data_IF_841848597320
#
_entry.id   IF_841848597320
#
_cell.length_a   1.000
_cell.length_b   1.000
_cell.length_c   1.000
_cell.angle_alpha   90.00
_cell.angle_beta   90.00
_cell.angle_gamma   90.00
#
_symmetry.space_group_name_H-M   'P 1'
#
loop_
_entity.id
_entity.type
_entity.pdbx_description
1 polymer ?
#
# COMPACT_ATOMS: atom_id res chain seq x y z
N UNK A 1 5.52 -22.83 -0.56
CA UNK A 1 5.39 -21.82 0.54
C UNK A 1 4.25 -20.75 0.36
N UNK A 2 3.38 -20.98 1.12
CA UNK A 2 1.78 -19.52 0.93
C UNK A 2 2.23 -18.71 1.70
N UNK A 3 2.05 -17.27 1.19
CA UNK A 3 2.69 -16.25 1.69
C UNK A 3 1.63 -15.61 2.82
N UNK A 4 1.25 -14.96 3.55
CA UNK A 4 0.60 -14.09 3.82
C UNK A 4 1.26 -12.50 4.49
N UNK A 5 2.71 -13.01 4.27
CA UNK A 5 3.39 -11.59 4.66
C UNK A 5 2.77 -10.27 4.14
N UNK A 6 2.52 -9.45 4.82
CA UNK A 6 1.74 -7.91 4.39
C UNK A 6 2.72 -7.09 3.62
N UNK A 7 3.76 -7.23 3.16
CA UNK A 7 5.04 -6.40 2.85
C UNK A 7 6.36 -6.85 2.77
N UNK A 8 6.87 -7.19 1.76
CA UNK A 8 6.66 -7.31 0.56
C UNK A 8 5.69 -8.76 0.47
N UNK A 9 4.84 -8.63 -0.45
CA UNK A 9 3.13 -9.71 -0.18
C UNK A 9 3.59 -10.77 -1.37
N UNK A 10 2.79 -11.69 -1.78
CA UNK A 10 2.67 -12.65 -2.72
C UNK A 10 2.51 -11.80 -3.62
N UNK A 11 3.09 -12.47 -4.66
CA UNK A 11 2.91 -11.91 -5.97
C UNK A 11 1.96 -12.79 -7.01
N UNK A 12 1.55 -12.00 -8.10
CA UNK A 12 0.59 -12.97 -9.01
C UNK A 12 1.52 -14.02 -10.00
N UNK A 13 0.58 -14.88 -10.04
CA UNK A 13 1.44 -16.35 -10.21
C UNK A 13 2.32 -15.76 -11.75
N UNK A 14 1.28 -15.20 -12.63
CA UNK A 14 1.70 -14.95 -14.34
C UNK A 14 3.28 -13.70 -14.10
N UNK A 15 3.14 -13.09 -13.19
CA UNK A 15 4.23 -12.17 -12.95
C UNK A 15 5.78 -13.20 -13.68
N UNK A 16 5.70 -14.47 -12.95
CA UNK A 16 7.15 -15.11 -13.54
C UNK A 16 6.77 -15.12 -15.59
N UNK A 17 5.91 -15.02 -16.23
CA UNK A 17 5.69 -15.63 -17.32
C UNK A 17 6.08 -14.13 -17.99
N UNK A 18 5.26 -12.80 -17.75
CA UNK A 18 5.63 -11.93 -17.88
C UNK A 18 7.01 -11.41 -17.63
N UNK A 19 7.83 -11.67 -17.02
CA UNK A 19 9.00 -11.29 -16.72
C UNK A 19 9.86 -12.04 -17.83
N UNK A 20 9.97 -13.00 -18.35
CA UNK A 20 10.24 -14.01 -19.07
C UNK A 20 9.79 -13.39 -20.50
N UNK A 21 8.62 -12.98 -20.99
CA UNK A 21 8.23 -12.07 -21.88
C UNK A 21 8.97 -10.93 -22.50
N UNK A 22 9.23 -10.04 -20.80
CA UNK A 22 9.89 -8.83 -21.27
C UNK A 22 11.44 -9.01 -21.38
N UNK A 23 11.93 -9.85 -21.22
CA UNK A 23 13.04 -10.38 -21.31
C UNK A 23 13.38 -10.61 -23.11
N UNK A 24 12.44 -11.70 -22.89
CA UNK A 24 12.19 -12.33 -24.74
C UNK A 24 12.24 -11.31 -25.73
N UNK A 25 11.22 -10.30 -25.32
CA UNK A 25 10.95 -8.88 -26.37
C UNK A 25 11.81 -7.46 -26.55
N UNK A 26 12.96 -8.00 -25.52
CA UNK A 26 13.80 -6.56 -25.12
C UNK A 26 13.60 -5.20 -24.29
N UNK A 27 12.32 -5.41 -23.84
CA UNK A 27 11.76 -4.76 -22.70
C UNK A 27 12.64 -4.08 -22.04
N UNK A 28 13.53 -5.10 -21.31
CA UNK A 28 14.27 -4.82 -20.41
C UNK A 28 15.62 -4.21 -20.29
N UNK A 29 15.60 -4.01 -21.76
CA UNK A 29 17.13 -3.06 -22.35
C UNK A 29 16.73 -1.87 -23.22
N UNK A 30 15.48 -1.46 -23.41
CA UNK A 30 14.93 -0.19 -23.87
C UNK A 30 15.30 1.15 -23.14
N UNK A 31 15.82 1.72 -23.75
CA UNK A 31 15.85 3.38 -23.54
C UNK A 31 14.95 3.77 -23.04
N UNK A 32 15.02 4.61 -22.06
CA UNK A 32 13.95 5.22 -21.45
C UNK A 32 13.24 6.52 -21.86
N UNK A 33 14.31 6.95 -22.92
CA UNK A 33 13.36 7.80 -24.00
C UNK A 33 12.83 7.34 -25.26
N UNK A 34 13.20 5.82 -25.61
CA UNK A 34 12.75 5.54 -26.74
C UNK A 34 11.53 5.75 -26.97
N UNK A 35 10.77 4.96 -28.32
CA UNK A 35 9.44 5.10 -28.24
C UNK A 35 8.57 4.15 -27.98
N UNK A 36 9.42 2.87 -27.67
CA UNK A 36 8.85 1.62 -27.37
C UNK A 36 8.70 1.56 -26.09
N UNK A 37 9.63 2.36 -25.11
CA UNK A 37 9.46 2.42 -23.59
C UNK A 37 8.32 3.37 -23.58
N UNK A 38 8.26 4.47 -23.97
CA UNK A 38 6.95 5.69 -23.62
C UNK A 38 5.70 4.67 -24.29
N UNK A 39 6.06 4.17 -25.35
CA UNK A 39 4.39 3.41 -25.23
C UNK A 39 4.09 3.05 -23.74
N UNK A 40 5.05 1.84 -23.85
CA UNK A 40 4.84 1.00 -21.92
C UNK A 40 4.38 2.23 -20.84
N UNK A 41 4.69 3.19 -20.49
CA UNK A 41 4.53 3.49 -19.22
C UNK A 41 3.20 4.32 -19.86
N UNK A 42 2.87 5.23 -21.00
CA UNK A 42 1.50 5.75 -21.57
C UNK A 42 0.30 4.52 -21.63
N UNK A 43 0.85 3.47 -21.68
CA UNK A 43 0.04 2.39 -21.72
C UNK A 43 0.03 2.02 -19.92
N UNK A 44 0.58 1.86 -19.60
CA UNK A 44 0.60 1.71 -17.49
C UNK A 44 -0.18 2.76 -17.00
N UNK A 45 0.23 3.93 -17.32
CA UNK A 45 -0.67 5.42 -16.48
C UNK A 45 -2.02 5.58 -17.12
N UNK A 46 -2.36 4.62 -18.91
CA UNK A 46 -3.82 4.93 -19.35
C UNK A 46 -4.26 3.50 -18.17
N UNK A 47 -4.12 2.49 -18.30
CA UNK A 47 -4.56 1.50 -17.46
C UNK A 47 -4.48 1.57 -15.63
N UNK A 48 -4.03 2.54 -15.15
CA UNK A 48 -3.85 2.61 -13.54
C UNK A 48 -5.44 3.78 -13.70
N UNK A 49 -5.70 4.63 -14.94
CA UNK A 49 -6.99 5.26 -14.87
C UNK A 49 -8.02 4.88 -14.79
N UNK A 50 -8.17 3.89 -15.42
CA UNK A 50 -9.41 3.17 -16.28
C UNK A 50 -9.52 1.76 -14.98
N UNK A 51 -8.72 1.17 -14.83
CA UNK A 51 -8.77 -0.46 -13.17
C UNK A 51 -8.98 0.77 -12.02
N UNK A 52 -8.33 1.80 -11.61
CA UNK A 52 -8.50 2.09 -10.38
C UNK A 52 -9.82 3.75 -10.13
N UNK A 53 -10.59 3.68 -11.51
CA UNK A 53 -11.05 4.95 -11.85
C UNK A 53 -10.52 6.20 -11.25
N UNK A 54 -9.22 6.91 -11.23
CA UNK A 54 -8.48 8.12 -10.98
C UNK A 54 -8.95 8.44 -12.43
N UNK A 55 -9.40 10.00 -11.86
CA UNK A 55 -9.81 11.05 -12.18
C UNK A 55 -8.68 11.53 -13.53
N UNK A 56 -9.27 11.83 -14.89
CA UNK A 56 -8.68 12.07 -15.76
C UNK A 56 -7.52 13.28 -15.88
N UNK A 57 -8.11 14.64 -15.28
CA UNK A 57 -7.17 15.56 -14.91
C UNK A 57 -6.24 15.19 -13.34
N UNK A 58 -6.05 13.95 -12.74
CA UNK A 58 -5.04 13.72 -11.85
C UNK A 58 -3.78 13.28 -13.05
N UNK A 59 -2.48 13.33 -12.44
CA UNK A 59 -1.34 12.99 -12.87
C UNK A 59 -0.98 11.81 -12.42
N UNK A 60 -0.14 11.25 -13.01
CA UNK A 60 0.19 9.93 -12.41
C UNK A 60 1.67 9.70 -13.02
N UNK A 61 2.69 9.19 -12.18
CA UNK A 61 3.98 9.59 -11.86
C UNK A 61 4.50 8.07 -11.39
N UNK A 62 5.63 7.23 -11.70
CA UNK A 62 6.09 5.79 -11.06
C UNK A 62 7.25 6.59 -10.64
N UNK A 63 7.45 6.23 -9.58
CA UNK A 63 8.70 6.38 -8.46
C UNK A 63 9.42 5.03 -8.15
N UNK A 64 10.62 5.21 -7.52
CA UNK A 64 11.46 4.02 -7.20
C UNK A 64 10.45 3.10 -5.92
N UNK A 65 9.67 3.91 -4.67
CA UNK A 65 9.32 3.83 -3.75
C UNK A 65 8.24 4.69 -2.97
N UNK A 66 7.41 4.76 -1.85
CA UNK A 66 6.42 4.93 -1.52
C UNK A 66 7.28 6.16 -0.49
N UNK A 67 8.55 5.50 0.26
CA UNK A 67 9.67 6.30 1.12
C UNK A 67 10.22 7.75 0.19
N UNK A 68 9.80 7.81 -1.02
CA UNK A 68 10.84 8.54 -1.91
C UNK A 68 9.27 9.35 -1.83
N UNK A 69 7.80 9.34 -2.05
CA UNK A 69 7.06 9.89 -2.03
C UNK A 69 6.61 10.72 -0.86
N UNK A 70 7.41 10.04 0.17
CA UNK A 70 7.28 11.04 1.60
C UNK A 70 8.05 12.28 1.51
N UNK A 71 9.26 11.48 0.60
CA UNK A 71 10.47 13.10 0.72
C UNK A 71 9.57 13.86 -0.68
N UNK A 72 9.43 13.77 -1.61
CA UNK A 72 8.49 14.51 -2.22
C UNK A 72 7.54 14.97 -1.65
N UNK A 73 6.98 14.82 -1.39
CA UNK A 73 5.57 15.95 -0.47
C UNK A 73 6.25 16.47 0.38
N UNK A 74 7.41 16.18 1.28
CA UNK A 74 8.03 17.48 1.93
C UNK A 74 8.85 18.22 1.51
N UNK A 75 9.45 17.84 0.08
CA UNK A 75 10.48 19.21 -0.43
C UNK A 75 9.92 19.95 -1.34
N UNK A 76 9.22 18.95 -2.15
CA UNK A 76 8.02 19.81 -3.05
C UNK A 76 6.88 20.45 -2.55
N UNK A 77 5.76 19.90 -1.93
CA UNK A 77 4.91 20.48 -1.54
C UNK A 77 4.29 20.96 0.12
N UNK A 78 5.67 21.02 0.66
CA UNK A 78 4.90 21.22 2.34
C UNK A 78 5.61 22.63 2.16
N UNK A 79 5.15 23.72 2.37
CA UNK A 79 5.90 25.14 2.52
C UNK A 79 6.36 25.50 3.82
N UNK A 80 5.10 25.48 4.88
CA UNK A 80 5.53 25.69 6.18
C UNK A 80 5.38 24.46 7.04
N UNK A 81 4.66 23.95 7.32
CA UNK A 81 4.86 22.58 8.08
C UNK A 81 4.04 21.48 7.08
N UNK A 82 4.16 19.91 7.64
CA UNK A 82 3.28 18.92 7.32
C UNK A 82 2.40 18.80 8.81
N UNK A 83 1.00 18.04 8.91
CA UNK A 83 0.69 17.47 9.40
C UNK A 83 0.73 16.13 9.84
N UNK A 84 0.77 15.23 10.77
CA UNK A 84 0.86 13.72 10.38
C UNK A 84 0.04 13.36 11.51
N UNK A 85 -1.09 12.86 11.86
CA UNK A 85 -2.36 12.32 12.21
C UNK A 85 -1.66 10.43 12.30
N UNK A 86 -1.36 10.50 13.38
CA UNK A 86 -0.94 8.63 12.98
C UNK A 86 -1.89 7.50 14.39
N UNK A 87 -2.01 6.27 13.73
CA UNK A 87 -2.25 5.27 14.34
C UNK A 87 -1.22 4.14 14.87
N UNK A 88 -0.09 4.33 13.94
CA UNK A 88 0.85 3.33 14.14
C UNK A 88 1.98 3.80 13.42
N UNK A 89 2.97 2.65 12.76
CA UNK A 89 4.93 3.09 13.55
C UNK A 89 4.87 3.35 11.70
N UNK A 90 3.96 3.30 10.71
CA UNK A 90 4.33 3.61 9.22
C UNK A 90 4.36 5.37 8.95
N UNK A 91 2.90 6.00 9.74
CA UNK A 91 2.77 7.13 9.97
C UNK A 91 3.56 7.69 10.97
N UNK A 92 3.84 7.23 12.30
CA UNK A 92 5.20 7.69 12.85
C UNK A 92 6.30 7.95 11.76
N UNK A 93 6.91 6.97 11.26
CA UNK A 93 7.96 6.87 10.01
C UNK A 93 7.88 7.95 9.62
N UNK A 94 6.82 8.05 8.74
CA UNK A 94 6.61 9.12 7.55
C UNK A 94 7.01 10.58 8.45
N UNK A 95 6.01 10.76 9.40
CA UNK A 95 6.08 12.19 10.19
C UNK A 95 7.95 11.82 10.49
N UNK A 96 8.60 11.20 10.91
CA UNK A 96 10.20 11.61 11.01
C UNK A 96 11.41 12.37 9.98
N UNK A 97 10.75 11.26 8.93
CA UNK A 97 11.18 11.20 7.79
C UNK A 97 10.89 12.62 6.79
N UNK A 98 9.72 13.69 7.24
CA UNK A 98 9.30 14.68 6.63
C UNK A 98 9.87 16.22 7.02
N UNK A 99 9.77 15.60 8.66
CA UNK A 99 10.49 16.88 9.41
C UNK A 99 11.94 16.77 10.05
N UNK A 100 12.72 15.70 8.94
CA UNK A 100 14.14 15.59 8.36
C UNK A 100 14.20 16.74 7.46
N UNK A 101 13.56 16.70 6.65
CA UNK A 101 13.60 17.20 5.38
C UNK A 101 12.79 19.19 5.99
N UNK A 102 11.80 19.26 6.37
CA UNK A 102 10.78 20.20 6.38
C UNK A 102 10.44 20.23 7.68
N UNK A 103 11.54 20.62 8.94
CA UNK A 103 11.17 20.71 9.94
C UNK A 103 10.09 21.75 10.48
N UNK A 104 8.96 21.79 11.47
CA UNK A 104 7.96 22.49 11.70
C UNK A 104 8.58 23.67 12.47
N UNK A 105 8.31 24.80 11.98
CA UNK A 105 8.12 25.75 13.03
C UNK A 105 7.04 26.36 14.14
N UNK A 106 5.91 25.78 13.20
CA UNK A 106 4.58 26.00 13.85
C UNK A 106 3.54 24.61 13.20
N UNK A 107 2.83 23.28 14.15
CA UNK A 107 2.19 22.80 13.67
C UNK A 107 0.77 23.65 13.36
N UNK A 108 0.63 24.53 14.54
CA UNK A 108 -0.64 25.26 13.71
C UNK A 108 -0.64 25.98 12.31
N UNK A 109 0.61 26.20 11.62
CA UNK A 109 0.59 26.59 10.34
C UNK A 109 0.40 25.59 9.21
N UNK A 110 0.44 24.33 9.18
CA UNK A 110 0.79 22.84 8.40
C UNK A 110 -0.21 23.17 7.36
N UNK A 111 0.59 23.47 6.02
CA UNK A 111 -0.38 23.82 4.54
C UNK A 111 -0.27 22.18 4.30
N UNK A 112 -0.01 21.39 4.72
CA UNK A 112 0.16 19.77 4.27
C UNK A 112 -0.25 18.83 5.39
N UNK A 113 -1.52 18.12 5.12
CA UNK A 113 -2.22 17.20 6.21
C UNK A 113 -1.80 15.85 5.35
N UNK A 114 -0.79 15.25 6.33
CA UNK A 114 -0.64 13.56 5.90
C UNK A 114 -1.05 12.24 6.41
N UNK A 115 -1.89 11.51 5.73
CA UNK A 115 -2.59 10.81 6.40
C UNK A 115 -2.20 8.72 6.04
N UNK A 116 -2.15 8.29 6.40
CA UNK A 116 -1.61 6.75 6.16
C UNK A 116 -3.20 6.14 6.37
N UNK A 117 -3.74 5.68 4.73
CA UNK A 117 -5.24 5.61 4.92
C UNK A 117 -5.42 4.10 5.50
N UNK A 118 -4.37 2.96 5.32
CA UNK A 118 -3.99 1.67 6.09
C UNK A 118 -3.22 1.57 6.34
N UNK A 119 -3.34 1.38 7.94
CA UNK A 119 -1.64 1.22 8.58
C UNK A 119 -1.87 -0.28 8.78
N UNK A 120 0.02 -1.13 7.63
CA UNK A 120 -0.18 -2.12 7.61
C UNK A 120 0.27 -2.57 9.13
N UNK A 121 1.08 -1.72 10.09
CA UNK A 121 1.85 -2.23 10.81
C UNK A 121 0.75 -2.93 12.12
N UNK A 122 -0.69 -2.36 12.13
CA UNK A 122 -1.42 -2.94 12.88
C UNK A 122 -3.01 -3.13 12.48
N UNK A 123 -3.01 -2.94 11.34
CA UNK A 123 -4.53 -3.68 10.72
C UNK A 123 -5.32 -2.56 10.68
N UNK A 124 -5.03 -1.27 11.04
CA UNK A 124 -6.18 0.21 10.91
C UNK A 124 -6.16 0.95 9.41
N UNK A 125 -7.19 1.04 9.68
CA UNK A 125 -7.78 1.97 8.19
C UNK A 125 -8.50 3.52 8.83
N UNK A 126 -8.48 4.74 7.68
CA UNK A 126 -9.05 5.51 7.71
C UNK A 126 -10.09 5.04 7.02
N UNK A 127 -11.04 5.43 6.84
CA UNK A 127 -12.40 5.13 6.32
C UNK A 127 -12.39 6.57 5.11
N UNK A 128 -13.50 5.91 4.18
CA UNK A 128 -13.55 7.62 2.94
C UNK A 128 -14.04 8.63 4.03
N UNK A 129 -15.10 8.26 4.47
CA UNK A 129 -15.99 8.98 5.53
C UNK A 129 -15.11 10.71 6.22
N UNK A 130 -14.39 9.20 6.90
CA UNK A 130 -13.02 9.98 8.20
C UNK A 130 -12.14 10.67 6.98
N UNK A 131 -11.64 10.45 5.83
CA UNK A 131 -11.13 11.09 5.11
C UNK A 131 -11.99 12.47 4.27
N UNK A 132 -13.24 12.68 4.31
CA UNK A 132 -13.67 13.41 3.84
C UNK A 132 -14.28 14.26 4.89
N UNK A 133 -14.24 14.11 5.86
CA UNK A 133 -14.28 15.18 6.98
C UNK A 133 -12.93 15.84 7.05
N UNK A 134 -11.70 15.19 7.10
CA UNK A 134 -10.46 15.57 6.85
C UNK A 134 -10.29 16.87 5.71
N UNK A 135 -10.70 16.33 4.89
CA UNK A 135 -11.29 17.35 3.44
C UNK A 135 -11.69 18.59 4.22
N UNK A 136 -13.17 18.17 4.85
CA UNK A 136 -13.73 19.73 5.21
C UNK A 136 -13.48 20.58 6.38
N UNK A 137 -12.06 20.41 6.93
CA UNK A 137 -12.03 20.36 7.75
C UNK A 137 -10.29 21.20 7.73
N UNK A 138 -9.82 20.48 7.12
CA UNK A 138 -8.58 21.45 6.24
C UNK A 138 -8.55 21.88 4.86
N UNK A 139 -7.96 23.13 4.90
CA UNK A 139 -8.24 24.25 3.94
C UNK A 139 -6.78 23.45 3.05
N UNK A 140 -5.49 22.91 3.60
CA UNK A 140 -4.09 22.88 2.96
C UNK A 140 -3.87 21.55 1.89
N UNK A 141 -2.90 21.22 1.77
CA UNK A 141 -3.55 19.92 0.20
C UNK A 141 -3.38 18.63 1.62
N UNK A 142 -3.92 17.80 1.24
CA UNK A 142 -3.48 16.44 1.71
C UNK A 142 -3.46 15.30 1.02
N UNK A 143 -2.16 14.78 1.60
CA UNK A 143 -1.38 13.57 1.29
C UNK A 143 -1.62 12.46 1.44
N UNK A 144 -1.88 11.14 0.58
CA UNK A 144 -2.66 9.92 1.43
C UNK A 144 -1.20 9.17 0.72
N UNK A 145 -0.73 8.09 2.37
CA UNK A 145 0.00 6.67 2.23
C UNK A 145 -1.22 5.84 1.67
N UNK A 146 -1.65 5.44 0.73
CA UNK A 146 -2.51 3.95 0.46
C UNK A 146 -1.32 3.10 0.27
N UNK A 147 -0.24 3.01 0.50
CA UNK A 147 0.47 1.85 0.17
C UNK A 147 -0.05 0.34 0.36
N UNK A 148 -0.81 -0.03 1.64
CA UNK A 148 -1.58 -1.47 1.56
C UNK A 148 -3.04 -1.22 1.42
N UNK A 149 -3.50 0.32 0.54
CA UNK A 149 -5.20 -0.38 0.13
C UNK A 149 -4.96 0.04 -1.49
N UNK A 150 -4.14 0.52 -2.02
CA UNK A 150 -4.39 1.29 -3.52
C UNK A 150 -4.44 -0.26 -4.22
N UNK A 151 -5.18 -0.33 -5.21
CA UNK A 151 -5.35 -1.80 -5.77
C UNK A 151 -5.98 -2.40 -4.84
N UNK A 152 -6.07 -2.51 -4.17
CA UNK A 152 -7.07 -3.38 -2.65
C UNK A 152 -8.65 -3.21 -2.70
N UNK A 153 -8.66 -1.68 -2.28
CA UNK A 153 -10.28 -1.08 -2.09
C UNK A 153 -10.33 0.09 -2.98
N UNK A 154 -11.98 0.47 -3.08
CA UNK A 154 -12.11 1.76 -3.44
C UNK A 154 -11.72 3.04 -3.18
N UNK A 155 -10.64 3.80 -3.54
CA UNK A 155 -10.55 5.06 -3.18
C UNK A 155 -11.35 6.54 -3.95
N UNK A 156 -11.74 7.24 -2.97
CA UNK A 156 -12.42 8.56 -3.48
C UNK A 156 -10.74 9.85 -3.52
N UNK A 157 -10.51 9.38 -4.69
CA UNK A 157 -9.48 10.65 -5.49
C UNK A 157 -9.75 11.94 -5.50
N UNK A 158 -10.94 12.16 -5.49
CA UNK A 158 -11.39 13.35 -4.72
C UNK A 158 -11.11 14.26 -3.11
N UNK A 159 -10.67 13.48 -2.30
CA UNK A 159 -10.69 13.75 -1.17
C UNK A 159 -9.34 13.73 -0.46
N UNK A 160 -8.23 13.75 -1.58
CA UNK A 160 -6.96 14.05 -1.30
C UNK A 160 -5.90 14.66 -2.38
N UNK A 161 -5.24 15.30 -2.39
CA UNK A 161 -4.31 16.36 -3.66
C UNK A 161 -3.19 15.47 -3.94
N UNK A 162 -2.88 14.28 -3.23
CA UNK A 162 -1.72 13.19 -3.43
C UNK A 162 -1.64 12.22 -3.09
N UNK A 163 -1.74 10.97 -3.76
CA UNK A 163 -1.96 9.71 -3.24
C UNK A 163 -0.78 8.58 -3.95
N UNK A 164 -0.60 7.78 -3.29
CA UNK A 164 0.76 7.23 -3.20
C UNK A 164 1.07 5.74 -2.94
N UNK A 165 1.05 4.89 -3.73
CA UNK A 165 1.66 3.34 -3.62
C UNK A 165 2.74 2.64 -4.07
N UNK A 166 3.83 1.40 -2.83
CA UNK A 166 4.30 0.99 -3.46
C UNK A 166 3.53 -0.31 -4.12
N UNK A 167 3.95 -1.11 -5.22
CA UNK A 167 3.32 -2.38 -6.13
C UNK A 167 3.48 -3.55 -5.39
N UNK A 168 4.24 -3.39 -4.23
CA UNK A 168 4.84 -5.19 -3.92
C UNK A 168 3.67 -5.62 -2.37
N UNK A 169 2.59 -4.73 -2.78
CA UNK A 169 1.32 -5.38 -1.78
C UNK A 169 -0.06 -5.32 -2.57
N UNK A 170 -0.94 -4.89 -2.85
CA UNK A 170 -1.85 -5.03 -2.90
C UNK A 170 -2.06 -5.29 -4.90
N UNK A 171 -1.19 -4.34 -5.46
CA UNK A 171 -0.78 -4.80 -6.45
C UNK A 171 -0.56 -5.56 -7.34
N UNK A 172 0.11 -6.43 -5.80
CA UNK A 172 0.67 -8.06 -6.21
C UNK A 172 2.17 -7.90 -7.07
N UNK A 173 2.89 -7.17 -7.06
CA UNK A 173 4.07 -7.31 -7.72
C UNK A 173 5.28 -7.14 -6.56
N UNK A 174 6.74 -7.93 -7.51
CA UNK A 174 7.75 -7.23 -6.86
C UNK A 174 8.00 -5.43 -5.98
N UNK A 175 8.70 -5.50 -5.08
CA UNK A 175 9.03 -4.30 -5.07
C UNK A 175 9.97 -3.56 -5.59
N UNK A 176 10.24 -2.49 -5.85
CA UNK A 176 11.09 -1.30 -6.21
C UNK A 176 10.46 -0.48 -7.39
N UNK A 177 9.00 -0.41 -7.37
CA UNK A 177 8.13 0.60 -7.53
C UNK A 177 7.25 1.10 -7.04
N UNK A 178 7.22 2.47 -6.91
CA UNK A 178 5.81 2.96 -6.53
C UNK A 178 5.03 4.20 -7.70
N UNK A 179 3.73 4.43 -7.53
CA UNK A 179 2.72 5.07 -7.97
C UNK A 179 2.51 6.49 -7.08
N UNK A 180 3.05 7.05 -7.90
CA UNK A 180 2.86 8.53 -7.09
C UNK A 180 1.55 9.04 -7.89
N UNK A 181 0.37 9.59 -7.35
CA UNK A 181 -1.04 10.57 -8.16
C UNK A 181 -1.10 11.56 -7.36
N UNK A 182 -0.98 12.70 -8.60
CA UNK A 182 -1.62 14.05 -7.78
C UNK A 182 -2.43 14.68 -8.46
N UNK A 183 -3.01 15.45 -7.75
CA UNK A 183 -4.25 16.50 -8.32
C UNK A 183 -3.17 17.62 -8.98
N UNK A 184 -4.43 18.57 -10.00
CA UNK A 184 -3.98 19.54 -10.26
C UNK A 184 -3.80 20.91 -9.11
N UNK A 185 -4.57 20.75 -8.27
CA UNK A 185 -3.73 21.67 -7.31
C UNK A 185 -2.40 21.06 -6.57
N UNK A 186 -2.12 20.24 -6.48
CA UNK A 186 -0.58 19.76 -6.12
C UNK A 186 0.26 19.99 -7.12
N UNK A 187 0.21 19.92 -8.41
CA UNK A 187 0.64 20.45 -9.07
C UNK A 187 1.13 22.41 -9.08
N UNK A 188 -0.10 22.83 -8.91
CA UNK A 188 0.03 24.50 -8.78
C UNK A 188 0.57 24.60 -7.49
N UNK A 189 0.35 23.92 -6.37
CA UNK A 189 1.47 24.02 -4.98
C UNK A 189 2.54 23.75 -5.25
N UNK A 190 3.35 22.91 -5.92
CA UNK A 190 4.61 22.55 -6.41
C UNK A 190 5.09 23.79 -7.17
N UNK A 191 4.75 24.24 -8.60
CA UNK A 191 4.94 25.22 -9.17
C UNK A 191 5.04 26.67 -8.06
N UNK A 192 4.03 26.78 -7.17
CA UNK A 192 4.48 27.95 -6.27
C UNK A 192 5.35 27.54 -5.39
N UNK A 193 6.15 27.10 -4.89
CA UNK A 193 6.91 26.27 -3.86
C UNK A 193 8.48 26.37 -4.97
N UNK A 194 8.19 26.23 -6.22
CA UNK A 194 9.20 26.68 -7.11
C UNK A 194 10.61 25.32 -6.81
N UNK A 195 10.90 24.52 -6.07
CA UNK A 195 11.46 23.16 -5.51
C UNK A 195 11.88 22.62 -7.18
N UNK A 196 13.30 22.74 -7.38
CA UNK A 196 13.91 22.00 -8.35
C UNK A 196 15.52 21.94 -7.92
N UNK A 197 15.66 21.95 -6.97
CA UNK A 197 16.84 21.47 -6.69
C UNK A 197 17.21 19.99 -7.05
N UNK A 198 16.47 18.86 -6.28
CA UNK A 198 16.30 17.41 -6.25
C UNK A 198 16.21 16.68 -7.42
N UNK A 199 16.48 15.47 -7.46
CA UNK A 199 16.55 14.71 -8.54
C UNK A 199 14.95 14.08 -8.86
N UNK A 200 14.29 14.09 -7.37
CA UNK A 200 13.05 13.48 -7.38
C UNK A 200 12.11 14.92 -6.88
N UNK A 201 12.33 16.18 -7.62
CA UNK A 201 11.58 16.74 -7.26
C UNK A 201 10.32 16.81 -8.37
N UNK A 202 9.19 17.16 -7.77
CA UNK A 202 7.80 17.29 -8.76
C UNK A 202 7.50 17.30 -9.50
N UNK A 203 8.25 18.72 -10.34
CA UNK A 203 8.16 19.57 -10.88
C UNK A 203 9.07 18.83 -12.32
N UNK A 204 9.91 18.33 -11.67
CA UNK A 204 10.83 17.49 -12.85
C UNK A 204 10.83 16.77 -13.01
N UNK A 205 9.74 15.60 -12.11
CA UNK A 205 8.89 14.63 -12.20
C UNK A 205 7.88 14.19 -13.06
N UNK A 206 7.20 16.02 -13.27
CA UNK A 206 5.94 16.25 -14.05
C UNK A 206 6.48 16.42 -15.38
N UNK A 207 7.42 17.06 -15.71
CA UNK A 207 7.85 17.72 -16.79
C UNK A 207 8.56 16.40 -17.28
N UNK A 208 8.71 15.47 -16.84
CA UNK A 208 9.41 13.96 -17.56
C UNK A 208 7.75 13.19 -17.87
N UNK A 209 7.53 13.19 -17.00
CA UNK A 209 5.98 12.06 -17.52
C UNK A 209 5.06 12.75 -17.87
N UNK A 210 5.11 13.82 -18.83
CA UNK A 210 4.27 14.48 -19.48
C UNK A 210 4.52 14.11 -20.71
N UNK A 211 5.42 13.91 -21.10
CA UNK A 211 6.42 12.73 -22.44
C UNK A 211 6.16 11.81 -21.57
N UNK A 212 5.70 10.63 -21.27
CA UNK A 212 6.20 9.41 -20.62
C UNK A 212 7.39 8.65 -20.44
N UNK A 213 8.26 9.84 -20.17
CA UNK A 213 9.84 9.96 -19.73
C UNK A 213 9.84 9.66 -18.13
N UNK A 214 10.95 9.09 -18.06
CA UNK A 214 11.13 9.19 -16.46
C UNK A 214 12.19 10.46 -16.71
N UNK A 215 12.65 10.97 -15.08
CA UNK A 215 13.59 11.61 -14.72
C UNK A 215 15.17 11.26 -14.64
N UNK A 216 15.19 9.91 -14.51
CA UNK A 216 16.39 9.12 -14.44
C UNK A 216 16.06 7.60 -15.07
N UNK A 217 17.11 6.79 -15.24
CA UNK A 217 16.58 5.47 -15.92
C UNK A 217 15.84 4.40 -14.34
N UNK A 218 14.54 3.87 -15.26
CA UNK A 218 13.90 3.24 -14.08
C UNK A 218 13.82 2.21 -14.07
N UNK A 219 13.19 1.46 -13.44
CA UNK A 219 12.82 -0.06 -13.27
C UNK A 219 11.96 -0.42 -14.46
N UNK A 220 12.13 -0.46 -15.28
CA UNK A 220 11.47 -0.48 -16.69
C UNK A 220 10.87 -2.04 -16.37
N UNK A 221 11.18 -3.11 -15.83
CA UNK A 221 11.03 -4.47 -16.02
C UNK A 221 9.50 -4.29 -14.94
N UNK A 222 10.00 -3.35 -14.02
CA UNK A 222 8.86 -3.17 -12.99
C UNK A 222 7.82 -2.36 -13.55
N UNK A 223 8.12 -1.81 -14.50
CA UNK A 223 6.67 -0.46 -14.65
C UNK A 223 5.75 -1.43 -15.97
N UNK A 224 6.97 -2.66 -16.75
CA UNK A 224 5.85 -3.72 -17.93
C UNK A 224 5.63 -4.65 -16.56
N UNK A 225 5.45 -4.90 -15.82
CA UNK A 225 5.20 -5.50 -14.83
C UNK A 225 3.89 -5.53 -14.64
N UNK A 226 4.03 -3.99 -14.06
CA UNK A 226 2.65 -3.30 -13.48
C UNK A 226 1.47 -3.31 -15.04
N UNK A 227 2.35 -2.51 -15.83
CA UNK A 227 1.35 -2.81 -17.29
C UNK A 227 0.60 -4.06 -17.43
N UNK A 228 1.46 -5.42 -17.33
CA UNK A 228 0.60 -6.80 -17.99
C UNK A 228 0.23 -7.04 -16.37
N UNK A 229 -0.09 -6.58 -15.62
CA UNK A 229 -0.47 -7.20 -13.85
C UNK A 229 -2.35 -6.17 -14.15
N UNK A 230 -2.02 -4.62 -14.45
CA UNK A 230 -3.51 -3.86 -14.83
C UNK A 230 -4.44 -4.74 -16.01
N UNK A 231 -3.54 -4.99 -16.85
CA UNK A 231 -4.22 -5.47 -18.02
C UNK A 231 -5.27 -6.81 -17.70
N UNK A 232 -4.92 -7.39 -16.97
CA UNK A 232 -5.61 -8.90 -16.36
C UNK A 232 -6.46 -8.32 -15.11
N UNK A 233 -6.31 -6.82 -14.00
CA UNK A 233 -6.43 -6.36 -13.29
C UNK A 233 -8.13 -6.44 -13.28
N UNK A 234 -9.09 -7.26 -12.88
CA UNK A 234 -10.55 -6.46 -12.64
C UNK A 234 -11.12 -5.05 -12.22
N UNK A 235 -11.70 -4.22 -12.53
CA UNK A 235 -12.07 -2.93 -12.24
C UNK A 235 -11.70 -3.05 -10.57
N UNK A 236 -11.35 -1.88 -10.07
CA UNK A 236 -11.40 -1.47 -8.89
C UNK A 236 -12.68 -1.86 -7.43
N UNK A 237 -14.13 -1.73 -8.02
CA UNK A 237 -15.13 -2.00 -7.56
C UNK A 237 -15.07 -3.82 -7.33
N UNK A 238 -14.71 -3.91 -8.46
CA UNK A 238 -15.23 -5.71 -7.95
C UNK A 238 -14.25 -6.38 -7.19
N UNK A 239 -12.61 -5.78 -7.06
CA UNK A 239 -11.11 -6.06 -6.36
C UNK A 239 -11.70 -5.59 -5.21
N UNK A 240 -12.24 -4.57 -4.85
CA UNK A 240 -12.46 -4.12 -3.22
C UNK A 240 -14.09 -5.05 -2.97
N UNK A 241 -14.84 -5.43 -3.43
CA UNK A 241 -16.21 -6.21 -3.14
C UNK A 241 -15.50 -7.40 -2.60
N UNK A 242 -14.75 -8.02 -3.40
CA UNK A 242 -14.14 -9.52 -3.06
C UNK A 242 -12.90 -9.31 -1.59
N UNK A 243 -12.56 -8.06 -1.71
CA UNK A 243 -11.36 -7.82 -0.57
C UNK A 243 -12.17 -7.98 0.80
N UNK A 244 -13.09 -6.92 0.63
CA UNK A 244 -13.76 -6.85 1.75
C UNK A 244 -14.76 -7.70 2.50
N UNK A 245 -15.54 -8.47 1.38
CA UNK A 245 -16.11 -10.01 1.94
C UNK A 245 -15.25 -10.60 2.32
N UNK A 246 -13.60 -10.97 2.28
CA UNK A 246 -12.74 -12.20 2.74
C UNK A 246 -12.86 -11.23 4.02
N UNK A 247 -12.64 -9.99 4.10
CA UNK A 247 -11.95 -9.17 5.50
C UNK A 247 -13.33 -9.56 6.94
N UNK A 248 -14.80 -9.14 6.24
CA UNK A 248 -15.61 -9.55 6.97
C UNK A 248 -15.38 -11.44 7.19
N UNK A 249 -15.10 -12.08 6.96
CA UNK A 249 -15.16 -13.71 6.70
C UNK A 249 -13.50 -14.01 7.53
N UNK A 250 -12.43 -12.99 7.97
CA UNK A 250 -11.46 -13.19 8.50
C UNK A 250 -11.88 -12.68 9.97
N UNK A 251 -12.71 -11.55 10.53
CA UNK A 251 -13.02 -11.15 11.33
C UNK A 251 -13.80 -11.66 12.14
N UNK A 252 -14.89 -12.55 10.81
CA UNK A 252 -15.72 -13.46 11.88
C UNK A 252 -15.00 -14.38 12.37
N UNK A 253 -14.24 -14.88 11.76
CA UNK A 253 -13.26 -16.05 11.77
C UNK A 253 -13.08 -16.51 13.46
N UNK A 254 -12.33 -15.39 13.28
CA UNK A 254 -11.23 -14.66 14.70
C UNK A 254 -12.73 -14.46 15.84
N UNK A 255 -13.91 -14.18 15.68
CA UNK A 255 -14.61 -13.96 16.76
C UNK A 255 -15.77 -14.97 16.41
N UNK A 256 -15.97 -15.82 16.41
CA UNK A 256 -16.89 -17.12 16.69
C UNK A 256 -15.80 -18.53 16.34
N UNK A 257 -15.34 -18.97 15.47
CA UNK A 257 -14.44 -19.81 15.30
C UNK A 257 -13.20 -19.98 16.20
N UNK A 258 -12.38 -19.33 16.45
CA UNK A 258 -11.29 -19.21 17.77
C UNK A 258 -11.42 -18.14 18.40
N UNK A 259 -13.09 -17.86 18.75
CA UNK A 259 -12.77 -16.98 20.01
C UNK A 259 -12.73 -17.28 21.37
N UNK A 260 -12.63 -19.24 21.59
CA UNK A 260 -12.01 -19.34 22.87
C UNK A 260 -10.38 -19.67 22.62
N UNK A 261 -9.65 -19.35 21.69
CA UNK A 261 -8.26 -19.99 21.20
C UNK A 261 -7.69 -18.39 22.42
N UNK A 262 -5.91 -18.80 22.10
CA UNK A 262 -5.01 -17.35 23.17
C UNK A 262 -5.26 -16.26 21.96
N UNK A 263 -5.44 -16.51 20.53
CA UNK A 263 -5.51 -15.29 19.83
C UNK A 263 -6.62 -14.92 19.62
N UNK A 264 -6.10 -12.86 19.73
CA UNK A 264 -7.44 -12.44 19.70
C UNK A 264 -7.12 -11.26 18.28
N UNK A 265 -8.19 -10.27 17.49
CA UNK A 265 -8.50 -9.60 16.95
C UNK A 265 -7.44 -8.27 17.70
N UNK A 266 -6.73 -7.12 16.98
CA UNK A 266 -5.67 -6.84 17.94
C UNK A 266 -6.83 -5.46 17.95
N UNK A 267 -7.47 -5.24 16.72
CA UNK A 267 -8.86 -3.97 16.66
C UNK A 267 -9.84 -4.09 17.16
N UNK A 268 -9.98 -4.04 18.43
CA UNK A 268 -11.91 -4.11 18.65
C UNK A 268 -12.82 -3.57 18.29
N UNK A 269 -12.11 -1.89 17.87
CA UNK A 269 -13.14 -1.32 17.14
C UNK A 269 -13.26 -1.53 15.49
N UNK A 270 -14.29 -1.82 15.35
CA UNK A 270 -14.99 -2.48 13.62
C UNK A 270 -14.85 -1.24 13.24
N UNK A 271 -15.09 0.19 13.58
CA UNK A 271 -14.63 1.22 12.39
C UNK A 271 -13.65 1.46 11.86
N UNK A 272 -12.22 1.17 12.42
CA UNK A 272 -11.12 1.39 12.13
C UNK A 272 -10.64 0.22 11.54
N UNK A 273 -11.09 -1.20 11.53
CA UNK A 273 -10.82 -2.20 11.02
C UNK A 273 -10.33 -2.25 9.57
N UNK A 274 -8.94 -3.01 9.27
CA UNK A 274 -8.61 -2.98 7.26
C UNK A 274 -9.20 -3.95 6.73
N UNK A 275 -9.47 -3.64 5.84
CA UNK A 275 -10.22 -4.49 4.35
C UNK A 275 -8.90 -5.32 3.99
N UNK A 276 -7.49 -5.02 4.26
CA UNK A 276 -6.26 -5.51 3.41
C UNK A 276 -5.27 -6.07 4.47
N UNK A 277 -5.20 -5.64 5.66
CA UNK A 277 -4.38 -6.30 6.69
C UNK A 277 -5.29 -6.88 7.90
N UNK A 278 -5.28 -8.52 8.40
CA UNK A 278 -5.72 -8.50 9.62
C UNK A 278 -4.65 -8.44 10.77
N UNK A 279 -5.17 -7.88 11.73
CA UNK A 279 -3.60 -7.99 12.75
C UNK A 279 -4.21 -8.90 14.02
N UNK A 280 -3.65 -9.87 14.58
CA UNK A 280 -3.92 -11.05 15.64
C UNK A 280 -2.77 -10.36 16.68
N UNK A 281 -3.31 -10.69 17.86
CA UNK A 281 -2.29 -10.44 19.02
C UNK A 281 -2.52 -11.96 19.76
N UNK A 282 -1.39 -11.71 20.62
CA UNK A 282 -1.47 -13.11 21.32
C UNK A 282 -0.23 -12.94 22.76
N UNK A 283 0.14 -13.82 23.64
CA UNK A 283 1.71 -13.24 24.13
C UNK A 283 2.57 -13.75 23.14
N UNK A 284 3.95 -13.28 23.76
CA UNK A 284 5.20 -13.48 22.82
C UNK A 284 5.63 -15.03 22.58
N UNK A 285 5.42 -15.91 23.93
CA UNK A 285 5.34 -17.29 23.37
C UNK A 285 4.48 -17.76 22.10
N UNK A 286 2.79 -17.60 22.40
CA UNK A 286 2.17 -17.92 21.19
C UNK A 286 2.33 -17.66 19.85
N UNK A 287 2.80 -16.00 19.82
CA UNK A 287 3.03 -15.71 18.71
C UNK A 287 4.39 -16.15 17.85
N UNK A 288 5.16 -16.67 18.91
CA UNK A 288 6.35 -17.24 18.10
C UNK A 288 5.77 -18.89 17.86
N UNK A 289 4.91 -19.08 18.80
CA UNK A 289 4.88 -20.92 18.26
C UNK A 289 4.27 -20.68 17.09
N UNK A 290 3.51 -20.64 17.23
CA UNK A 290 1.97 -20.54 15.82
C UNK A 290 2.86 -20.05 14.80
N UNK A 291 4.02 -18.89 14.80
CA UNK A 291 4.48 -18.85 13.60
C UNK A 291 5.55 -19.77 13.05
N UNK A 292 6.33 -20.60 14.01
CA UNK A 292 7.29 -21.37 14.13
C UNK A 292 6.26 -22.81 13.60
N UNK A 293 5.38 -23.01 13.78
CA UNK A 293 4.22 -24.35 13.07
C UNK A 293 3.95 -24.03 12.02
N UNK A 294 3.36 -22.85 11.50
CA UNK A 294 2.64 -22.34 10.74
C UNK A 294 4.09 -22.53 9.42
N UNK A 295 5.16 -21.91 9.34
CA UNK A 295 6.27 -22.12 8.29
C UNK A 295 6.72 -23.72 8.65
N UNK A 296 6.88 -24.76 9.07
CA UNK A 296 6.87 -25.73 9.29
C UNK A 296 5.47 -26.73 8.36
N UNK A 297 4.75 -25.96 8.09
CA UNK A 297 3.35 -26.33 7.31
C UNK A 297 3.42 -25.41 6.33
N UNK A 298 4.42 -24.85 6.09
CA UNK A 298 4.80 -24.54 4.43
C UNK A 298 3.81 -22.62 3.99
N UNK A 299 3.53 -22.24 5.72
CA UNK A 299 2.84 -21.09 5.53
C UNK A 299 3.49 -19.97 6.27
N UNK A 300 3.73 -18.73 5.35
CA UNK A 300 4.19 -17.52 6.35
C UNK A 300 3.34 -16.32 6.84
N UNK A 301 3.33 -16.46 7.90
CA UNK A 301 2.19 -15.75 8.40
C UNK A 301 3.56 -14.31 8.87
N UNK A 302 2.42 -12.54 8.46
CA UNK A 302 3.39 -11.47 8.58
C UNK A 302 3.93 -11.71 10.15
N UNK A 303 4.73 -10.87 10.46
CA UNK A 303 5.57 -10.57 11.70
C UNK A 303 4.41 -9.40 12.07
N UNK A 304 4.71 -9.35 13.43
CA UNK A 304 4.40 -8.07 14.06
C UNK A 304 5.12 -6.92 13.56
N UNK A 305 4.52 -5.61 13.87
CA UNK A 305 5.76 -4.18 13.61
C UNK A 305 5.00 -3.81 14.31
N UNK A 306 6.48 -2.49 15.02
CA UNK A 306 6.75 -1.52 15.75
C UNK A 306 6.56 -2.09 17.42
N UNK A 307 5.62 -1.26 17.95
CA UNK A 307 5.03 -1.87 19.02
C UNK A 307 4.62 -2.76 19.78
N UNK A 308 4.00 -3.08 18.34
CA UNK A 308 3.67 -4.88 18.57
C UNK A 308 4.17 -5.95 17.89
N UNK A 309 5.33 -6.06 17.41
CA UNK A 309 6.77 -6.90 16.67
C UNK A 309 6.24 -8.27 17.51
N UNK A 310 6.41 -8.23 19.10
CA UNK A 310 6.54 -9.45 19.15
C UNK A 310 4.94 -9.89 19.63
N UNK A 311 4.29 -9.33 20.00
CA UNK A 311 2.60 -9.74 20.82
C UNK A 311 1.65 -10.17 19.68
N UNK A 312 1.96 -10.00 18.22
CA UNK A 312 0.81 -10.10 17.16
C UNK A 312 1.52 -10.83 15.83
N UNK A 313 0.92 -11.41 15.30
CA UNK A 313 1.18 -11.17 13.78
C UNK A 313 -0.08 -11.20 12.88
N UNK A 314 0.57 -11.23 11.41
CA UNK A 314 -0.62 -10.29 10.28
C UNK A 314 -0.92 -11.06 9.32
N UNK A 315 -2.28 -11.26 9.08
CA UNK A 315 -2.45 -12.09 7.64
C UNK A 315 -2.73 -10.83 6.50
N UNK A 316 -1.92 -10.73 5.19
CA UNK A 316 -2.37 -10.15 4.23
C UNK A 316 -3.38 -10.49 3.46
N UNK A 317 -4.70 -9.52 3.01
CA UNK A 317 -5.69 -10.29 2.72
C UNK A 317 -5.68 -9.55 1.38
N UNK A 318 -4.61 -9.44 0.55
CA UNK A 318 -4.69 -8.79 -0.93
C UNK A 318 -4.68 -9.69 -2.01
N UNK A 319 -5.17 -8.73 -2.96
CA UNK A 319 -5.56 -9.84 -4.35
C UNK A 319 -5.14 -10.90 -4.82
N UNK A 320 -3.51 -10.69 -4.67
CA UNK A 320 -2.66 -11.86 -5.49
C UNK A 320 -3.18 -13.00 -4.51
N UNK A 321 -3.41 -13.47 -3.45
CA UNK A 321 -3.81 -14.11 -2.66
C UNK A 321 -5.05 -15.25 -2.98
N UNK A 322 -4.98 -16.04 -3.22
CA UNK A 322 -5.92 -17.17 -3.90
C UNK A 322 -7.01 -17.49 -2.36
N UNK A 323 -8.19 -17.88 -3.16
CA UNK A 323 -9.42 -18.32 -1.87
C UNK A 323 -9.33 -19.72 -1.56
N UNK A 324 -8.65 -20.69 -1.91
CA UNK A 324 -7.84 -22.20 -2.04
C UNK A 324 -6.40 -21.84 -0.48
N UNK A 325 -5.95 -20.90 -0.52
CA UNK A 325 -4.58 -20.30 0.55
C UNK A 325 -5.53 -19.94 1.28
N UNK A 326 -6.44 -19.11 1.32
CA UNK A 326 -7.14 -18.40 2.26
C UNK A 326 -7.76 -19.75 3.31
N UNK A 327 -8.60 -20.49 2.90
CA UNK A 327 -8.99 -21.75 3.50
C UNK A 327 -7.90 -23.10 4.24
N UNK A 328 -7.00 -22.82 2.98
CA UNK A 328 -5.77 -23.27 3.68
C UNK A 328 -4.94 -22.93 5.21
N UNK A 329 -5.28 -21.73 5.36
CA UNK A 329 -4.54 -21.12 6.63
C UNK A 329 -5.68 -20.78 7.39
N UNK A 330 -7.05 -21.18 7.25
CA UNK A 330 -8.18 -20.94 8.19
C UNK A 330 -8.11 -22.60 8.54
N UNK A 331 -7.62 -23.16 8.18
CA UNK A 331 -7.90 -24.90 8.25
C UNK A 331 -6.81 -25.01 9.77
N UNK A 332 -5.55 -24.30 8.72
CA UNK A 332 -4.19 -24.98 9.83
C UNK A 332 -4.62 -23.99 11.14
N UNK A 333 -4.97 -23.14 11.57
CA UNK A 333 -5.55 -21.86 12.40
C UNK A 333 -6.27 -22.97 13.30
N UNK A 334 -7.58 -23.54 12.68
CA UNK A 334 -8.52 -24.14 13.62
C UNK A 334 -7.78 -25.21 13.95
N UNK A 335 -6.92 -26.25 13.49
CA UNK A 335 -6.43 -27.44 13.95
C UNK A 335 -4.91 -26.98 15.04
N UNK A 336 -4.49 -25.92 14.66
CA UNK A 336 -3.79 -25.53 15.98
C UNK A 336 -3.69 -25.28 16.81
N UNK A 337 -5.31 -24.37 17.24
CA UNK A 337 -5.90 -23.80 18.34
C UNK A 337 -6.75 -24.88 19.11
N UNK A 338 -7.13 -26.06 18.29
CA UNK A 338 -8.01 -26.92 19.00
C UNK A 338 -6.92 -28.13 19.38
N UNK A 339 -5.70 -28.46 18.84
CA UNK A 339 -4.84 -29.06 19.75
C UNK A 339 -4.01 -28.48 20.98
N UNK A 340 -4.26 -27.16 21.01
CA UNK A 340 -3.95 -26.53 22.40
C UNK A 340 -4.75 -26.60 23.44
N UNK A 341 -6.15 -26.46 23.00
CA UNK A 341 -7.26 -26.13 23.68
C UNK A 341 -7.36 -28.29 24.62
N UNK A 342 -7.33 -28.61 23.64
CA UNK A 342 -7.46 -30.31 24.31
C UNK A 342 -5.92 -30.47 25.09
N UNK A 343 -4.72 -30.13 24.57
CA UNK A 343 -3.37 -30.24 25.79
C UNK A 343 -3.52 -29.60 26.65
N UNK A 344 -4.38 -28.34 27.27
CA UNK A 344 -4.84 -27.79 28.31
C UNK A 344 -5.69 -27.90 29.36
N UNK A 345 -6.75 -29.09 28.91
CA UNK A 345 -7.26 -29.43 29.48
C UNK A 345 -7.06 -31.01 30.05
#
# INVERSE_FOLDING_TARGET
MITFYPGPSKVYPQVADYAVEAVRQGIVSLNHRSAGFMDVVKETIHLLHEKLAIPADYHIALVSSATECWEIVAQSLTGEASLHPHSGAFGKKWAEYAYRIKPPTSLSEADVLCIVQNETSNGTQVSMETLAQFRRDFTGLIAVDAVSSMAGIVLDWTLADVWFASVQKCFGLPAGLAVLIYSPNALKRAEEIGENSHYNSLLFIHENFSKFQTPYTPNGLGIYLLMRVLQQLAPIADVASVIKHRAAAWYSFFENELAQSSFQLLNQDTLVRSDTVIAVQGSDIDIKAIKTAAQQAGIMLGNGYGDWKTSTFRIANFPAISTDEIETLKQFLLNYCLADILSAS
#
